data_IF_167613169897
#
_entry.id   IF_167613169897
#
_cell.length_a   1.000
_cell.length_b   1.000
_cell.length_c   1.000
_cell.angle_alpha   90.00
_cell.angle_beta   90.00
_cell.angle_gamma   90.00
#
_symmetry.space_group_name_H-M   'P 1'
#
loop_
_entity.id
_entity.type
_entity.pdbx_description
1 polymer ?
#
# COMPACT_ATOMS: atom_id res chain seq x y z
N UNK A 1 0.84 -18.56 -4.25
CA UNK A 1 -1.13 -18.07 -4.05
C UNK A 1 -1.74 -19.43 -4.11
N UNK A 2 -2.58 -20.07 -3.17
CA UNK A 2 -2.98 -20.99 -2.44
C UNK A 2 -4.71 -21.11 -2.63
N UNK A 3 -5.80 -21.66 -3.30
CA UNK A 3 -7.32 -21.59 -3.74
C UNK A 3 -7.59 -21.45 -1.90
N UNK A 4 -7.04 -22.55 -1.35
CA UNK A 4 -7.74 -22.41 0.34
C UNK A 4 -7.55 -21.30 0.68
N UNK A 5 -6.24 -20.29 1.03
CA UNK A 5 -5.67 -19.10 1.32
C UNK A 5 -6.91 -17.99 1.00
N UNK A 6 -6.92 -18.18 -0.06
CA UNK A 6 -8.02 -17.02 -0.89
C UNK A 6 -9.14 -17.27 -0.47
N UNK A 7 -10.10 -18.22 -0.26
CA UNK A 7 -10.98 -18.63 0.36
C UNK A 7 -10.80 -18.10 1.50
N UNK A 8 -10.34 -18.11 2.58
CA UNK A 8 -10.09 -17.78 3.63
C UNK A 8 -10.04 -16.42 3.60
N UNK A 9 -9.66 -15.85 3.16
CA UNK A 9 -8.86 -14.40 2.68
C UNK A 9 -10.43 -14.04 2.97
N UNK A 10 -11.32 -14.36 1.44
CA UNK A 10 -12.85 -13.97 1.48
C UNK A 10 -13.75 -14.06 2.51
N UNK A 11 -13.79 -15.06 2.90
CA UNK A 11 -14.86 -15.32 4.28
C UNK A 11 -14.25 -14.53 5.44
N UNK A 12 -12.50 -14.35 5.96
CA UNK A 12 -12.53 -13.25 6.74
C UNK A 12 -13.02 -11.80 6.61
N UNK A 13 -13.15 -10.98 4.83
CA UNK A 13 -13.19 -10.46 4.62
C UNK A 13 -14.98 -10.14 4.95
N UNK A 14 -15.60 -11.19 4.43
CA UNK A 14 -16.87 -11.23 4.59
C UNK A 14 -17.69 -10.88 6.29
N UNK A 15 -17.45 -11.60 7.03
CA UNK A 15 -17.86 -11.53 8.19
C UNK A 15 -17.34 -10.05 8.74
N UNK A 16 -15.95 -10.04 8.66
CA UNK A 16 -15.90 -8.39 8.67
C UNK A 16 -17.09 -7.60 8.58
N UNK A 17 -17.05 -7.40 7.43
CA UNK A 17 -18.17 -6.50 7.02
C UNK A 17 -19.91 -6.23 7.85
N UNK A 18 -20.18 -8.21 7.67
CA UNK A 18 -21.47 -7.85 8.22
C UNK A 18 -21.34 -7.86 9.63
N UNK A 19 -20.26 -8.28 10.70
CA UNK A 19 -20.30 -7.80 11.69
C UNK A 19 -20.22 -6.30 12.16
N UNK A 20 -19.37 -5.73 11.37
CA UNK A 20 -19.91 -4.13 11.58
C UNK A 20 -20.93 -3.74 11.13
N UNK A 21 -22.21 -4.31 10.62
CA UNK A 21 -23.32 -3.58 10.22
C UNK A 21 -24.16 -4.18 11.02
N UNK A 22 -23.65 -4.94 12.02
CA UNK A 22 -24.64 -4.95 13.53
C UNK A 22 -25.21 -3.69 14.24
N UNK A 23 -23.93 -2.51 14.09
CA UNK A 23 -24.13 -1.41 14.59
C UNK A 23 -25.29 -0.45 14.06
N UNK A 24 -26.13 0.41 14.45
CA UNK A 24 -26.91 1.14 13.32
C UNK A 24 -26.23 2.53 13.73
N UNK A 25 -25.60 2.91 14.21
CA UNK A 25 -24.23 3.67 13.98
C UNK A 25 -23.22 4.25 12.92
N UNK A 26 -22.52 2.63 13.03
CA UNK A 26 -21.77 2.25 12.13
C UNK A 26 -22.45 2.57 10.36
N UNK A 27 -23.60 1.49 10.57
CA UNK A 27 -24.34 1.48 9.50
C UNK A 27 -24.57 3.07 9.03
N UNK A 28 -25.24 3.65 9.75
CA UNK A 28 -25.39 5.25 9.28
C UNK A 28 -24.25 6.42 8.83
N UNK A 29 -22.91 6.29 9.29
CA UNK A 29 -21.72 6.78 9.00
C UNK A 29 -21.32 6.29 7.36
N UNK A 30 -21.75 4.41 7.58
CA UNK A 30 -21.22 4.32 5.98
C UNK A 30 -22.01 4.46 5.39
N UNK A 31 -23.45 4.71 5.16
CA UNK A 31 -24.17 5.20 4.29
C UNK A 31 -24.16 6.58 3.95
N UNK A 32 -23.29 7.61 4.88
CA UNK A 32 -23.16 8.83 4.71
C UNK A 32 -22.36 8.92 3.98
N UNK A 33 -21.31 8.44 4.06
CA UNK A 33 -19.80 8.79 3.44
C UNK A 33 -20.00 8.17 2.09
N UNK A 34 -20.84 6.70 1.74
CA UNK A 34 -20.92 6.11 0.43
C UNK A 34 -21.66 7.12 -0.29
N UNK A 35 -23.02 8.00 0.21
CA UNK A 35 -23.23 9.17 -0.23
C UNK A 35 -22.45 10.20 -0.60
N UNK A 36 -21.58 10.56 0.36
CA UNK A 36 -20.91 11.69 0.03
C UNK A 36 -19.84 11.60 -1.00
N UNK A 37 -19.33 10.61 -0.68
CA UNK A 37 -17.61 10.18 -2.10
C UNK A 37 -17.66 9.28 -2.77
N UNK A 38 -18.88 8.50 -3.63
CA UNK A 38 -19.54 7.95 -4.53
C UNK A 38 -21.17 8.38 -4.96
N UNK A 39 -21.51 9.19 -4.58
CA UNK A 39 -23.16 9.38 -4.91
C UNK A 39 -24.39 8.00 -4.72
N UNK A 40 -23.77 7.19 -4.31
CA UNK A 40 -24.31 6.07 -4.32
C UNK A 40 -24.31 4.93 -3.04
N UNK A 41 -25.45 3.97 -2.71
CA UNK A 41 -25.38 3.54 -1.59
C UNK A 41 -25.06 1.87 -2.50
N UNK A 42 -24.03 1.22 -1.85
CA UNK A 42 -24.01 -0.32 -1.96
C UNK A 42 -24.53 -1.15 -1.16
N UNK A 43 -25.51 -1.56 -1.20
CA UNK A 43 -26.25 -3.02 -0.39
C UNK A 43 -25.00 -4.13 0.23
N UNK A 44 -25.37 -4.30 1.58
CA UNK A 44 -24.36 -5.38 1.84
C UNK A 44 -24.12 -6.95 1.03
N UNK A 45 -25.39 -6.99 0.48
CA UNK A 45 -25.69 -8.26 -0.62
C UNK A 45 -24.72 -8.25 -1.34
N UNK A 46 -24.99 -6.88 -2.82
CA UNK A 46 -24.01 -6.38 -3.53
C UNK A 46 -22.36 -6.15 -3.29
N UNK A 47 -22.37 -5.61 -1.99
CA UNK A 47 -20.73 -6.30 -1.66
C UNK A 47 -20.32 -7.51 -1.01
N UNK A 48 -21.19 -8.41 -0.99
CA UNK A 48 -20.83 -10.05 -0.76
C UNK A 48 -20.57 -10.74 -2.02
N UNK A 49 -21.62 -10.47 -3.11
CA UNK A 49 -21.52 -10.70 -4.25
C UNK A 49 -20.00 -10.36 -5.02
N UNK A 50 -19.70 -9.26 -4.95
CA UNK A 50 -18.62 -8.32 -5.51
C UNK A 50 -16.52 -9.09 -4.84
N UNK A 51 -17.21 -9.59 -3.63
CA UNK A 51 -16.36 -10.18 -3.30
C UNK A 51 -16.16 -12.28 -3.60
N UNK A 52 -17.23 -12.53 -3.34
CA UNK A 52 -17.36 -13.68 -4.04
C UNK A 52 -17.07 -13.59 -5.53
N UNK A 53 -17.21 -13.17 -6.39
CA UNK A 53 -17.06 -13.14 -7.73
C UNK A 53 -14.99 -13.16 -8.10
N UNK A 54 -14.80 -12.48 -7.03
CA UNK A 54 -13.01 -12.34 -6.82
C UNK A 54 -12.32 -13.69 -7.36
N UNK A 55 -11.59 -13.62 -8.31
CA UNK A 55 -10.59 -15.15 -8.53
C UNK A 55 -9.35 -14.91 -8.23
N UNK A 56 -8.86 -15.65 -8.29
CA UNK A 56 -7.21 -15.67 -7.72
C UNK A 56 -6.36 -14.64 -9.14
N UNK A 57 -6.98 -14.66 -9.79
CA UNK A 57 -6.54 -13.62 -11.21
C UNK A 57 -6.27 -12.25 -10.53
N UNK A 58 -7.73 -12.27 -10.26
CA UNK A 58 -7.83 -10.33 -9.98
C UNK A 58 -7.15 -10.24 -9.07
N UNK A 59 -6.78 -11.08 -8.27
CA UNK A 59 -5.95 -10.58 -6.86
C UNK A 59 -4.64 -10.34 -7.07
N UNK A 60 -3.63 -11.50 -8.24
CA UNK A 60 -2.69 -11.44 -8.66
C UNK A 60 -2.14 -9.90 -9.59
N UNK A 61 -3.44 -9.94 -10.16
CA UNK A 61 -3.34 -8.27 -11.50
C UNK A 61 -3.20 -7.17 -10.32
N UNK A 62 -4.12 -7.31 -9.26
CA UNK A 62 -4.36 -5.63 -8.10
C UNK A 62 -2.42 -5.96 -7.68
N UNK A 63 -2.19 -6.68 -6.64
CA UNK A 63 -1.54 -7.13 -6.23
C UNK A 63 -0.40 -6.65 -7.48
N UNK A 64 0.26 -7.00 -8.30
CA UNK A 64 1.23 -6.29 -9.63
C UNK A 64 1.03 -5.42 -10.07
N UNK A 65 -0.56 -4.36 -9.83
CA UNK A 65 -0.29 -3.33 -9.95
C UNK A 65 -0.34 -2.46 -9.09
N UNK A 66 -0.33 -2.36 -7.70
CA UNK A 66 -0.18 -1.98 -6.01
C UNK A 66 1.55 -1.77 -6.12
N UNK A 67 1.91 -3.29 -6.14
CA UNK A 67 3.25 -3.14 -5.61
C UNK A 67 4.16 -2.61 -6.78
N UNK A 68 3.82 -3.21 -7.82
CA UNK A 68 4.70 -2.16 -8.92
C UNK A 68 4.68 -0.82 -9.15
N UNK A 69 3.83 0.04 -8.37
CA UNK A 69 3.17 1.44 -8.44
C UNK A 69 2.85 1.49 -10.06
N UNK A 70 2.43 0.71 -10.68
CA UNK A 70 1.14 0.99 -11.65
C UNK A 70 0.06 1.87 -11.87
N UNK A 71 0.13 2.19 -10.33
CA UNK A 71 -1.71 2.88 -9.99
C UNK A 71 -1.82 3.92 -10.73
N UNK A 72 -3.01 4.36 -11.32
CA UNK A 72 -3.43 5.41 -12.39
C UNK A 72 -4.35 6.09 -10.86
N UNK A 73 -4.63 7.53 -11.16
CA UNK A 73 -4.92 8.00 -10.18
C UNK A 73 -6.36 9.04 -10.79
N UNK A 74 -7.57 8.94 -9.96
CA UNK A 74 -8.58 9.39 -10.95
C UNK A 74 -8.75 10.58 -11.88
N UNK A 75 -7.54 11.58 -11.27
CA UNK A 75 -7.22 12.95 -11.99
C UNK A 75 -6.29 12.73 -13.19
N UNK A 76 -6.17 11.52 -13.90
CA UNK A 76 -5.07 11.44 -15.23
C UNK A 76 -4.16 11.13 -14.97
N UNK A 77 -3.79 11.82 -13.42
CA UNK A 77 -2.04 11.68 -13.44
C UNK A 77 -1.30 10.08 -12.80
N UNK A 78 -0.41 9.77 -13.03
CA UNK A 78 0.00 8.67 -12.76
C UNK A 78 0.86 8.78 -11.26
N UNK A 79 0.24 7.76 -10.49
CA UNK A 79 1.37 8.07 -9.10
C UNK A 79 2.72 8.37 -9.42
N UNK A 80 3.29 8.56 -8.81
CA UNK A 80 5.47 9.03 -9.07
C UNK A 80 5.54 6.97 -9.47
N UNK A 81 4.86 6.17 -8.19
CA UNK A 81 4.68 4.87 -8.47
C UNK A 81 6.04 4.73 -7.49
N UNK A 82 6.47 5.54 -6.42
CA UNK A 82 7.93 5.32 -5.74
C UNK A 82 7.15 4.95 -4.41
N UNK A 83 7.26 3.44 -3.60
CA UNK A 83 6.66 3.59 -2.74
C UNK A 83 6.81 4.51 -1.23
N UNK A 84 5.97 4.79 -0.41
CA UNK A 84 5.97 5.86 0.52
C UNK A 84 6.53 5.08 1.98
N UNK A 85 8.00 5.26 2.72
CA UNK A 85 8.40 4.59 3.61
C UNK A 85 8.62 5.79 4.95
N UNK A 86 7.87 5.02 5.94
CA UNK A 86 7.78 5.98 7.03
C UNK A 86 8.42 4.79 8.14
N UNK A 87 9.38 5.52 8.49
CA UNK A 87 10.36 4.95 10.21
C UNK A 87 10.16 5.45 11.33
N UNK A 88 10.20 5.09 12.12
CA UNK A 88 10.56 5.77 13.67
C UNK A 88 12.16 5.11 14.38
N UNK A 89 12.86 5.59 14.85
CA UNK A 89 14.39 5.69 15.45
C UNK A 89 15.35 5.92 14.97
N UNK A 90 16.54 5.72 14.79
CA UNK A 90 17.81 5.25 14.56
C UNK A 90 18.01 5.46 13.12
N UNK A 91 17.81 6.06 12.15
CA UNK A 91 17.69 5.98 10.76
C UNK A 91 18.87 5.14 9.98
N UNK A 92 19.99 5.05 10.66
CA UNK A 92 21.26 3.53 10.30
C UNK A 92 20.98 2.67 10.14
N UNK A 93 19.99 2.49 11.69
CA UNK A 93 19.70 0.92 11.31
C UNK A 93 18.83 0.30 10.97
N UNK A 94 18.20 0.82 9.48
CA UNK A 94 16.81 0.52 8.80
C UNK A 94 17.80 0.31 7.31
N UNK A 95 19.01 0.92 7.95
CA UNK A 95 19.85 0.41 6.66
C UNK A 95 18.99 1.04 4.98
N UNK A 96 19.62 0.56 3.54
CA UNK A 96 19.33 1.26 2.42
C UNK A 96 17.61 0.32 2.35
N UNK A 97 17.09 1.04 2.39
CA UNK A 97 15.68 0.45 2.46
C UNK A 97 14.97 0.58 0.71
N UNK A 98 15.40 1.46 0.12
CA UNK A 98 15.21 1.57 -1.46
C UNK A 98 16.00 0.34 -1.89
N UNK A 99 17.75 0.40 -1.49
CA UNK A 99 17.89 -1.23 -2.19
C UNK A 99 17.18 -2.19 -2.34
N UNK A 100 16.61 -2.39 -0.71
CA UNK A 100 15.88 -3.82 -0.75
C UNK A 100 14.34 -3.54 -1.14
N UNK A 101 14.24 -2.71 -1.84
CA UNK A 101 12.92 -2.54 -2.37
C UNK A 101 13.27 -2.77 -4.07
N UNK A 102 13.88 -1.80 -4.58
CA UNK A 102 14.66 -2.26 -5.86
C UNK A 102 14.77 -3.89 -6.10
N UNK A 103 15.62 -4.36 -4.93
CA UNK A 103 15.79 -5.77 -4.88
C UNK A 103 14.31 -6.88 -5.21
N UNK A 104 13.40 -6.27 -4.69
CA UNK A 104 12.46 -7.09 -4.91
C UNK A 104 11.31 -6.36 -6.03
N UNK A 105 11.85 -6.08 -6.69
CA UNK A 105 10.79 -5.03 -7.64
C UNK A 105 9.78 -4.36 -7.30
N UNK A 106 9.51 -3.97 -5.93
CA UNK A 106 8.77 -3.19 -5.54
C UNK A 106 8.77 -1.96 -6.14
N UNK A 107 7.84 -1.13 -6.23
CA UNK A 107 7.48 0.37 -7.12
C UNK A 107 8.32 0.45 -8.41
N UNK A 108 8.25 1.51 -9.00
CA UNK A 108 7.99 2.40 -10.33
C UNK A 108 9.64 3.33 -10.09
N UNK A 109 10.79 3.23 -10.81
CA UNK A 109 12.17 3.51 -10.49
C UNK A 109 12.86 4.61 -11.55
N UNK A 110 13.03 5.35 -12.05
CA UNK A 110 13.06 5.62 -13.62
C UNK A 110 14.57 6.13 -13.59
N UNK A 111 15.62 5.71 -12.08
CA UNK A 111 17.02 5.93 -11.93
C UNK A 111 17.51 4.28 -12.40
N UNK A 112 18.74 4.46 -12.75
CA UNK A 112 19.81 3.66 -12.43
C UNK A 112 19.83 2.80 -11.59
N UNK A 113 20.02 1.16 -12.05
CA UNK A 113 19.89 -0.10 -11.31
C UNK A 113 20.96 0.12 -9.88
N UNK A 114 20.45 0.42 -8.68
CA UNK A 114 21.71 0.30 -7.49
C UNK A 114 21.85 -1.49 -7.19
N UNK A 115 23.15 -1.37 -7.59
CA UNK A 115 23.93 -2.75 -7.47
C UNK A 115 24.48 -2.85 -6.03
N UNK A 116 24.99 -2.34 -5.22
CA UNK A 116 25.27 -2.17 -3.90
C UNK A 116 24.40 -1.57 -3.14
N UNK A 117 24.09 -1.84 -1.57
CA UNK A 117 23.81 -0.95 -0.80
C UNK A 117 24.22 0.19 -0.28
N UNK A 118 23.59 1.81 -0.15
CA UNK A 118 24.68 3.04 0.17
C UNK A 118 24.77 2.52 1.48
N UNK A 119 26.00 3.12 1.70
CA UNK A 119 26.05 3.67 3.60
C UNK A 119 25.39 4.18 3.95
N UNK A 120 24.80 4.29 4.85
CA UNK A 120 23.98 5.41 5.22
C UNK A 120 24.68 5.62 7.29
N UNK A 121 25.46 4.62 7.58
CA UNK A 121 26.04 4.81 8.65
C UNK A 121 27.34 6.02 9.08
N UNK A 122 27.28 6.59 7.94
CA UNK A 122 28.07 7.66 7.63
C UNK A 122 27.94 9.01 8.97
N UNK A 123 28.22 9.25 10.26
CA UNK A 123 28.83 10.22 10.92
C UNK A 123 28.07 11.30 10.53
N UNK A 124 27.04 12.25 10.24
CA UNK A 124 26.72 13.03 9.77
C UNK A 124 27.44 14.55 10.63
N UNK A 125 28.45 14.31 11.64
CA UNK A 125 28.86 15.15 12.67
C UNK A 125 30.06 15.59 12.11
N UNK A 126 31.08 14.39 11.33
CA UNK A 126 32.20 14.70 10.58
C UNK A 126 31.80 15.76 9.08
N UNK A 127 31.44 16.07 8.45
CA UNK A 127 30.59 17.02 7.61
C UNK A 127 30.66 18.39 8.04
N UNK A 128 30.24 18.44 9.18
CA UNK A 128 29.96 19.79 9.65
C UNK A 128 30.87 20.81 10.95
N UNK A 129 32.04 19.49 11.32
CA UNK A 129 32.97 19.45 11.22
C UNK A 129 34.26 20.39 10.62
N UNK A 130 34.29 20.38 9.29
CA UNK A 130 34.89 20.76 7.72
C UNK A 130 34.90 21.90 7.40
N UNK A 131 33.30 22.51 7.99
CA UNK A 131 32.58 23.63 7.46
C UNK A 131 33.17 24.83 8.47
N UNK A 132 34.03 24.81 9.54
CA UNK A 132 34.59 25.76 10.30
C UNK A 132 36.29 25.86 9.83
N UNK A 133 35.88 26.41 9.29
CA UNK A 133 37.66 27.01 8.48
C UNK A 133 37.36 28.33 7.07
N UNK A 134 37.54 29.53 7.74
CA UNK A 134 37.12 30.65 7.82
C UNK A 134 35.60 31.03 7.86
#
# INVERSE_FOLDING_TARGET
>A
MNAKEVQRAKNQLISSLLMNVESKLARLEDLGRQIQCQGKITTIDEMVDKINRLTIKDLQNVAEKVLTGKVITSNGGTSLGLPSIVMQGERETFGDVEFILRRYGLGNYKGPEITEPRDFSSNQNEKKKKSRWF
#
